data_IF_219426216243
#
_entry.id   IF_219426216243
#
_cell.length_a   1.000
_cell.length_b   1.000
_cell.length_c   1.000
_cell.angle_alpha   90.00
_cell.angle_beta   90.00
_cell.angle_gamma   90.00
#
_symmetry.space_group_name_H-M   'P 1'
#
loop_
_entity.id
_entity.type
_entity.pdbx_description
1 polymer ?
#
# COMPACT_ATOMS: atom_id res chain seq x y z
N UNK A 1 16.28 3.99 16.99
CA UNK A 1 15.92 3.20 16.23
C UNK A 1 14.69 3.07 15.40
N UNK A 2 15.35 3.60 14.53
CA UNK A 2 13.60 3.91 13.34
C UNK A 2 12.62 2.43 13.48
N UNK A 3 11.54 3.23 13.70
CA UNK A 3 10.39 1.84 13.93
C UNK A 3 10.03 1.67 12.36
N UNK A 4 10.49 0.41 11.57
CA UNK A 4 10.47 0.05 10.48
C UNK A 4 8.50 -0.17 10.10
N UNK A 5 7.93 0.24 9.96
CA UNK A 5 6.54 0.41 9.71
C UNK A 5 6.29 -0.41 8.53
N UNK A 6 5.01 -0.84 8.01
CA UNK A 6 4.98 -2.18 7.19
C UNK A 6 5.73 -2.52 5.86
N UNK A 7 6.90 -3.19 6.04
CA UNK A 7 7.93 -3.50 4.85
C UNK A 7 7.48 -4.65 3.70
N UNK A 8 6.86 -5.85 3.96
CA UNK A 8 6.41 -6.71 3.62
C UNK A 8 4.72 -7.05 3.41
N UNK A 9 4.67 -7.18 1.96
CA UNK A 9 3.52 -7.16 1.59
C UNK A 9 3.29 -8.65 0.33
N UNK A 10 2.26 -9.00 -0.07
CA UNK A 10 2.03 -9.93 -1.07
C UNK A 10 0.54 -9.35 -1.81
N UNK A 11 0.88 -9.81 -3.64
CA UNK A 11 -0.08 -9.56 -4.24
C UNK A 11 -0.40 -10.75 -5.46
N UNK A 12 -1.07 -11.53 -4.85
CA UNK A 12 -1.32 -13.00 -5.48
C UNK A 12 -2.20 -13.10 -6.51
N UNK A 13 -3.64 -11.85 -5.86
CA UNK A 13 -4.31 -12.31 -6.98
C UNK A 13 -4.14 -11.80 -8.37
N UNK A 14 -4.95 -12.25 -9.65
CA UNK A 14 -5.08 -12.39 -10.85
C UNK A 14 -5.15 -11.25 -11.44
N UNK A 15 -5.27 -10.65 -12.59
CA UNK A 15 -5.54 -9.88 -13.76
C UNK A 15 -7.09 -9.60 -13.33
N UNK A 16 -7.44 -10.36 -13.28
CA UNK A 16 -9.37 -10.91 -13.73
C UNK A 16 -10.06 -10.75 -12.41
N UNK A 17 -9.05 -10.98 -11.19
CA UNK A 17 -9.86 -10.64 -10.13
C UNK A 17 -9.54 -8.93 -9.28
N UNK A 18 -8.59 -8.57 -10.12
CA UNK A 18 -8.46 -7.15 -10.04
C UNK A 18 -9.27 -6.37 -10.79
N UNK A 19 -9.58 -6.50 -11.86
CA UNK A 19 -10.80 -6.33 -12.62
C UNK A 19 -12.25 -6.35 -12.23
N UNK A 20 -12.17 -7.17 -11.64
CA UNK A 20 -13.55 -7.58 -10.68
C UNK A 20 -13.71 -6.97 -10.05
N UNK A 21 -12.88 -6.28 -9.13
CA UNK A 21 -12.78 -5.41 -7.91
C UNK A 21 -12.64 -4.03 -8.16
N UNK A 22 -11.59 -3.38 -8.86
CA UNK A 22 -11.27 -2.36 -9.15
C UNK A 22 -11.81 -1.68 -10.54
N UNK A 23 -12.88 -2.36 -11.52
CA UNK A 23 -12.80 -2.14 -12.62
C UNK A 23 -11.75 -2.58 -13.50
N UNK A 24 -12.24 -1.67 -15.02
CA UNK A 24 -11.48 -2.36 -15.88
C UNK A 24 -10.36 -1.37 -15.96
N UNK A 25 -8.77 -1.58 -16.13
CA UNK A 25 -7.82 -1.16 -16.37
C UNK A 25 -7.00 -1.88 -17.80
N UNK A 26 -6.29 -0.43 -18.20
CA UNK A 26 -5.24 -0.82 -19.42
C UNK A 26 -4.04 -1.04 -18.76
N UNK A 27 -2.90 -1.55 -19.44
CA UNK A 27 -1.73 -1.57 -19.32
C UNK A 27 -1.41 -3.09 -19.57
N UNK A 28 0.33 -3.49 -19.30
CA UNK A 28 0.81 -4.70 -19.92
C UNK A 28 0.29 -5.53 -19.01
N UNK A 29 -0.62 -6.39 -19.14
CA UNK A 29 -0.68 -7.37 -17.74
C UNK A 29 -0.86 -8.89 -18.12
N UNK A 30 0.03 -9.18 -19.52
CA UNK A 30 -0.41 -10.23 -20.34
C UNK A 30 0.55 -11.28 -19.54
N UNK A 31 1.64 -11.41 -18.45
CA UNK A 31 2.63 -12.34 -17.65
C UNK A 31 2.65 -11.68 -16.62
N UNK A 32 1.76 -10.93 -15.70
CA UNK A 32 1.99 -10.61 -14.54
C UNK A 32 1.73 -11.75 -13.26
N UNK A 33 2.88 -12.32 -13.15
CA UNK A 33 2.80 -13.34 -11.62
C UNK A 33 2.72 -13.06 -10.78
N UNK A 34 2.09 -13.88 -9.78
CA UNK A 34 1.55 -13.77 -8.26
C UNK A 34 2.95 -13.06 -7.47
N UNK A 35 3.00 -12.13 -6.72
CA UNK A 35 4.02 -11.79 -5.79
C UNK A 35 4.00 -12.27 -4.29
N UNK A 36 4.39 -12.78 -4.51
CA UNK A 36 4.76 -13.91 -3.12
C UNK A 36 5.14 -12.83 -1.71
N UNK A 37 6.24 -11.90 -2.32
CA UNK A 37 6.56 -11.43 -0.97
C UNK A 37 7.43 -10.02 -1.92
N UNK A 38 6.62 -9.09 -1.73
CA UNK A 38 6.65 -7.59 -1.79
C UNK A 38 7.57 -6.68 -0.46
N UNK A 39 8.70 -6.90 -1.07
CA UNK A 39 9.82 -6.00 -0.48
C UNK A 39 10.08 -4.11 -1.15
N UNK A 40 10.63 -3.55 -0.02
CA UNK A 40 11.04 -2.04 -0.32
C UNK A 40 12.18 -2.22 -1.28
N UNK A 41 11.96 -1.62 -2.62
CA UNK A 41 13.23 -1.67 -3.55
C UNK A 41 12.74 -2.46 -4.58
N UNK A 42 11.33 -3.42 -4.53
CA UNK A 42 11.00 -4.19 -5.32
C UNK A 42 9.96 -3.27 -6.07
N UNK A 43 9.81 -3.46 -7.57
CA UNK A 43 8.86 -3.17 -8.65
C UNK A 43 7.51 -4.34 -8.24
N UNK A 44 6.40 -3.14 -8.52
CA UNK A 44 5.14 -3.83 -7.57
C UNK A 44 4.27 -3.83 -8.81
N UNK A 45 3.19 -4.17 -9.28
CA UNK A 45 2.12 -3.55 -9.78
C UNK A 45 1.00 -2.38 -9.30
N UNK A 46 0.75 -0.74 -9.65
CA UNK A 46 0.25 -0.15 -8.89
C UNK A 46 -1.10 0.07 -9.94
N UNK A 47 -2.13 0.35 -9.71
CA UNK A 47 -3.15 1.17 -10.33
C UNK A 47 -3.45 2.44 -10.37
N UNK A 48 -3.34 3.71 -11.44
CA UNK A 48 -3.40 5.04 -11.26
C UNK A 48 -4.43 5.25 -12.40
N UNK A 49 -5.35 6.55 -12.12
CA UNK A 49 -5.71 7.37 -12.99
C UNK A 49 -4.83 7.25 -14.84
N UNK A 50 -5.15 7.26 -15.58
CA UNK A 50 -4.59 7.22 -16.70
C UNK A 50 -5.09 8.84 -17.22
N UNK A 51 -4.45 9.74 -17.47
CA UNK A 51 -4.64 11.49 -17.67
C UNK A 51 -4.91 11.91 -19.20
N UNK A 52 -5.32 10.83 -20.07
CA UNK A 52 -6.03 10.99 -21.19
C UNK A 52 -7.15 10.10 -21.33
N UNK A 53 -7.49 9.28 -20.46
CA UNK A 53 -8.71 8.29 -20.60
C UNK A 53 -9.96 8.05 -19.43
N UNK A 54 -8.97 8.81 -18.37
CA UNK A 54 -9.98 8.60 -17.32
C UNK A 54 -9.85 7.54 -16.42
N UNK A 55 -9.91 6.64 -17.07
CA UNK A 55 -9.78 4.86 -16.78
C UNK A 55 -8.63 4.94 -15.50
N UNK A 56 -8.75 3.69 -15.08
CA UNK A 56 -7.71 2.46 -14.62
C UNK A 56 -6.29 2.35 -15.29
N UNK A 57 -4.72 2.84 -15.38
CA UNK A 57 -4.22 1.76 -15.73
C UNK A 57 -3.07 1.58 -14.74
N UNK A 58 -2.70 -0.06 -15.04
CA UNK A 58 -1.51 -0.44 -14.34
C UNK A 58 -0.50 -0.11 -14.87
N UNK A 59 0.29 0.08 -13.77
CA UNK A 59 1.97 0.18 -14.20
C UNK A 59 3.07 -0.66 -13.05
N UNK A 60 3.68 -1.03 -13.64
CA UNK A 60 5.11 -1.81 -12.74
C UNK A 60 5.94 -0.31 -12.19
N UNK A 61 5.57 -0.58 -10.60
CA UNK A 61 6.75 0.97 -9.78
C UNK A 61 7.29 0.13 -8.90
N UNK A 62 8.40 0.75 -9.12
CA UNK A 62 9.46 0.63 -7.97
C UNK A 62 9.10 1.27 -6.14
N UNK A 63 8.92 0.21 -5.44
CA UNK A 63 8.12 1.15 -3.47
C UNK A 63 9.70 1.50 -3.05
N UNK A 64 8.87 2.72 -2.82
CA UNK A 64 10.30 3.18 -1.95
C UNK A 64 10.69 4.77 -2.54
N UNK A 65 10.34 5.85 -2.49
CA UNK A 65 10.85 7.19 -3.16
C UNK A 65 12.16 7.16 -2.45
N UNK A 66 13.53 7.84 -3.65
CA UNK A 66 14.57 8.11 -3.24
C UNK A 66 14.53 9.42 -1.88
N UNK A 67 15.26 8.80 -0.74
CA UNK A 67 14.80 9.50 0.60
C UNK A 67 16.04 10.92 0.55
N UNK A 68 15.83 11.42 1.19
CA UNK A 68 16.91 12.60 1.25
C UNK A 68 17.94 12.64 1.46
N UNK A 69 18.89 13.17 0.58
CA UNK A 69 20.39 13.02 0.81
C UNK A 69 20.67 13.10 2.46
N UNK A 70 20.22 14.36 3.06
CA UNK A 70 20.41 14.95 4.51
C UNK A 70 20.08 14.07 4.95
N UNK A 71 18.90 13.06 5.12
CA UNK A 71 18.56 11.89 5.60
C UNK A 71 19.12 10.37 5.22
N UNK A 72 20.21 10.33 4.76
CA UNK A 72 20.80 9.80 4.50
C UNK A 72 20.78 8.28 3.00
N UNK A 73 19.71 9.17 2.25
CA UNK A 73 19.23 8.88 1.03
C UNK A 73 18.40 7.66 1.36
N UNK A 74 18.40 6.64 2.26
CA UNK A 74 17.58 5.80 2.18
C UNK A 74 15.71 6.00 2.08
N UNK A 75 15.27 5.09 1.15
CA UNK A 75 13.74 4.50 0.69
C UNK A 75 13.20 5.52 1.85
N UNK A 76 11.79 6.49 1.13
CA UNK A 76 11.13 6.00 2.24
C UNK A 76 9.98 5.79 2.00
N UNK A 77 9.39 4.28 1.89
CA UNK A 77 8.16 4.00 1.38
C UNK A 77 7.33 4.01 2.02
N UNK A 78 6.77 4.59 3.17
CA UNK A 78 5.40 5.12 3.95
C UNK A 78 5.27 6.40 4.31
N UNK A 79 4.11 6.90 4.30
CA UNK A 79 3.79 8.16 3.89
C UNK A 79 2.86 7.89 5.31
N UNK A 80 3.47 8.41 6.72
CA UNK A 80 2.63 8.93 7.90
C UNK A 80 2.05 10.17 8.17
N UNK A 81 3.56 11.18 8.29
CA UNK A 81 2.96 12.34 8.07
C UNK A 81 2.42 13.07 7.00
N UNK A 82 0.77 13.31 6.68
CA UNK A 82 0.18 13.85 5.66
C UNK A 82 0.57 15.09 5.14
N UNK A 83 1.08 16.05 6.38
CA UNK A 83 1.35 17.72 6.64
C UNK A 83 3.04 17.87 5.84
N UNK A 84 3.91 16.81 6.00
CA UNK A 84 4.60 16.81 5.11
C UNK A 84 5.46 17.49 4.22
N UNK A 85 5.69 18.90 3.87
CA UNK A 85 6.01 19.16 2.47
C UNK A 85 6.93 17.96 1.61
N UNK A 86 6.90 16.74 1.70
CA UNK A 86 7.86 15.83 1.17
C UNK A 86 7.03 14.93 -0.22
N UNK A 87 5.43 14.69 0.56
CA UNK A 87 4.39 14.39 0.37
C UNK A 87 3.66 15.73 -0.19
N UNK A 88 3.39 16.43 0.07
CA UNK A 88 2.31 17.56 -0.18
C UNK A 88 2.14 17.62 -1.54
N UNK A 89 2.80 18.26 -2.18
CA UNK A 89 2.93 17.71 -4.15
C UNK A 89 2.37 16.68 -4.27
N UNK A 90 1.91 15.25 -4.06
CA UNK A 90 1.45 14.24 -4.44
C UNK A 90 0.28 14.27 -4.27
N UNK A 91 0.29 14.36 -2.58
CA UNK A 91 -1.06 14.40 -1.99
C UNK A 91 -2.17 15.24 -2.85
N UNK A 92 -2.27 16.62 -3.07
CA UNK A 92 -2.82 17.68 -3.64
C UNK A 92 -3.16 17.07 -5.01
N UNK A 93 -2.61 16.30 -5.73
CA UNK A 93 -2.88 16.44 -7.18
C UNK A 93 -3.21 14.64 -7.50
N UNK A 94 -4.71 14.67 -7.67
CA UNK A 94 -4.95 13.63 -8.04
C UNK A 94 -4.25 12.29 -8.87
N UNK A 95 -3.78 13.07 -9.95
CA UNK A 95 -3.09 12.93 -11.00
C UNK A 95 -1.52 11.91 -10.62
N UNK A 96 -1.21 11.72 -9.47
CA UNK A 96 0.06 11.54 -8.41
C UNK A 96 -0.71 10.36 -7.14
N UNK A 97 -1.93 10.65 -7.29
CA UNK A 97 -2.60 9.15 -6.25
C UNK A 97 -2.63 7.82 -7.28
N UNK A 98 -2.87 6.81 -6.32
CA UNK A 98 -2.59 5.43 -6.75
C UNK A 98 -2.87 4.43 -5.64
N UNK A 99 -3.53 3.33 -6.10
CA UNK A 99 -3.47 2.45 -5.21
C UNK A 99 -3.13 1.15 -5.65
N UNK A 100 -2.81 0.31 -4.15
CA UNK A 100 -1.37 -0.52 -4.64
C UNK A 100 -2.19 -1.38 -4.56
N UNK A 101 -2.47 -2.66 -5.32
CA UNK A 101 -3.35 -4.06 -4.71
C UNK A 101 -2.80 -5.07 -4.12
N UNK A 102 -3.69 -5.48 -2.86
CA UNK A 102 -2.63 -6.46 -1.91
C UNK A 102 -3.98 -7.30 -1.59
N UNK A 103 -3.56 -8.59 -1.24
CA UNK A 103 -4.06 -9.90 -0.86
C UNK A 103 -3.45 -9.68 0.76
N UNK A 104 -2.24 -9.73 1.06
CA UNK A 104 -2.14 -9.49 2.55
C UNK A 104 -0.77 -9.14 2.62
N UNK A 105 -0.70 -7.90 3.69
CA UNK A 105 0.49 -7.77 4.34
C UNK A 105 0.87 -8.30 5.45
N UNK A 106 1.96 -7.90 5.90
CA UNK A 106 2.83 -8.83 7.42
C UNK A 106 3.41 -7.61 8.05
N UNK A 107 3.08 -7.78 9.68
CA UNK A 107 3.71 -6.80 10.89
C UNK A 107 5.02 -8.02 11.12
N UNK A 108 5.94 -7.71 11.70
CA UNK A 108 6.79 -8.43 12.45
C UNK A 108 6.47 -7.95 14.25
N UNK A 109 6.36 -9.00 15.21
CA UNK A 109 5.99 -9.87 16.57
C UNK A 109 7.28 -8.32 17.15
N UNK A 110 6.84 -8.19 17.86
CA UNK A 110 7.82 -6.40 18.59
C UNK A 110 8.86 -7.50 19.30
N UNK A 111 8.39 -8.58 20.30
CA UNK A 111 9.46 -9.33 20.64
C UNK A 111 10.06 -10.46 19.78
N UNK A 112 11.44 -10.95 19.68
CA UNK A 112 11.89 -11.86 19.03
C UNK A 112 11.50 -13.42 19.96
N UNK A 113 11.24 -14.32 19.11
CA UNK A 113 11.11 -15.79 19.80
C UNK A 113 12.10 -15.94 20.49
N UNK A 114 11.82 -16.51 21.72
CA UNK A 114 13.12 -16.84 22.33
C UNK A 114 13.87 -18.34 21.96
N UNK A 115 13.14 -18.92 21.32
CA UNK A 115 13.95 -20.35 20.77
C UNK A 115 14.70 -19.69 19.40
N UNK A 116 14.23 -19.28 18.30
CA UNK A 116 14.58 -18.89 17.38
C UNK A 116 15.78 -17.34 17.18
N UNK A 117 15.70 -16.79 18.08
CA UNK A 117 15.97 -15.03 18.31
C UNK A 117 15.21 -14.27 17.52
N UNK A 118 14.51 -14.41 16.52
CA UNK A 118 13.86 -14.03 15.45
C UNK A 118 12.77 -13.34 15.35
N UNK A 119 12.23 -12.18 14.65
CA UNK A 119 10.87 -11.79 15.00
C UNK A 119 10.07 -12.86 13.95
N UNK A 120 9.22 -12.97 14.32
CA UNK A 120 7.86 -14.13 13.51
C UNK A 120 7.42 -13.01 12.58
N UNK A 121 7.06 -13.28 11.45
CA UNK A 121 5.77 -12.85 10.76
C UNK A 121 4.72 -13.20 10.96
N UNK A 122 3.85 -12.10 10.70
CA UNK A 122 2.23 -12.09 11.17
C UNK A 122 1.95 -11.16 10.20
N UNK A 123 0.66 -12.26 9.45
CA UNK A 123 0.28 -12.01 8.16
C UNK A 123 -1.01 -11.18 8.40
N UNK A 124 -2.07 -10.35 7.82
CA UNK A 124 -3.02 -9.50 7.86
C UNK A 124 -3.60 -9.42 6.79
N UNK A 125 -4.89 -9.77 6.55
CA UNK A 125 -5.94 -10.06 5.00
C UNK A 125 -7.23 -9.34 5.71
N UNK A 126 -8.18 -9.42 4.66
CA UNK A 126 -9.68 -9.50 5.03
C UNK A 126 -10.59 -10.21 5.55
N UNK A 127 -10.96 -10.46 6.38
CA UNK A 127 -11.91 -11.37 6.88
C UNK A 127 -12.79 -11.99 6.48
N UNK A 128 -13.36 -11.85 5.10
CA UNK A 128 -13.74 -12.63 4.08
C UNK A 128 -12.71 -13.34 3.20
N UNK A 129 -12.98 -14.62 2.89
CA UNK A 129 -11.68 -15.62 2.05
C UNK A 129 -12.36 -15.71 0.80
N UNK A 130 -13.39 -15.76 0.24
CA UNK A 130 -13.82 -15.96 -1.08
C UNK A 130 -13.03 -14.11 -2.25
N UNK A 131 -12.58 -13.39 -1.22
CA UNK A 131 -12.35 -12.03 -2.08
C UNK A 131 -11.20 -11.10 -1.34
N UNK A 132 -9.90 -12.05 -0.99
CA UNK A 132 -9.19 -11.34 0.03
C UNK A 132 -8.54 -10.05 -0.84
N UNK A 133 -8.78 -9.84 -1.68
CA UNK A 133 -7.85 -8.48 -2.24
C UNK A 133 -8.52 -7.30 -1.97
N UNK A 134 -7.77 -6.39 -1.41
CA UNK A 134 -8.12 -5.06 -1.29
C UNK A 134 -6.69 -4.21 -1.85
N UNK A 135 -6.82 -2.89 -1.71
CA UNK A 135 -5.74 -1.79 -2.20
C UNK A 135 -5.14 -0.93 -1.09
N UNK A 136 -3.91 -0.75 -0.70
CA UNK A 136 -3.24 0.46 -0.05
C UNK A 136 -3.53 1.84 -0.98
N UNK A 137 -3.81 3.01 0.02
CA UNK A 137 -3.79 4.38 -0.31
C UNK A 137 -2.49 4.39 -0.61
N UNK A 138 -1.98 4.77 -1.90
CA UNK A 138 -0.91 5.02 -2.17
C UNK A 138 -0.44 6.45 -3.30
N UNK A 139 0.50 6.90 -3.08
CA UNK A 139 1.00 8.08 -3.89
C UNK A 139 2.21 7.93 -4.84
N UNK A 140 2.61 8.77 -6.27
CA UNK A 140 3.79 8.28 -7.12
C UNK A 140 4.26 8.83 -7.40
N UNK A 141 5.56 8.99 -7.92
CA UNK A 141 6.14 9.68 -8.61
C UNK A 141 6.99 9.62 -9.69
N UNK A 142 7.20 9.80 -11.38
CA UNK A 142 8.13 9.74 -12.37
C UNK A 142 9.41 10.16 -11.78
N UNK A 143 10.00 9.60 -12.37
CA UNK A 143 11.82 10.05 -12.21
C UNK A 143 12.18 9.14 -13.70
N UNK A 144 14.24 9.62 -13.96
CA UNK A 144 14.59 8.90 -14.98
C UNK A 144 14.72 7.33 -15.27
N UNK A 145 14.50 6.57 -13.84
CA UNK A 145 14.88 5.36 -13.32
C UNK A 145 13.63 4.42 -13.76
N UNK A 146 12.33 5.19 -13.88
CA UNK A 146 10.43 4.78 -13.97
C UNK A 146 9.86 5.40 -12.92
N UNK A 147 9.12 4.81 -12.37
CA UNK A 147 7.75 5.37 -11.10
C UNK A 147 8.14 4.87 -10.17
N UNK A 148 8.30 5.09 -8.89
CA UNK A 148 8.25 5.29 -7.36
C UNK A 148 7.00 5.73 -6.97
N UNK A 149 6.68 4.53 -6.20
CA UNK A 149 5.74 4.36 -5.52
C UNK A 149 5.45 4.37 -3.81
N UNK A 150 4.63 4.70 -2.82
CA UNK A 150 4.63 4.92 -1.41
C UNK A 150 3.06 5.09 -1.13
N UNK A 151 3.22 4.18 -0.36
CA UNK A 151 1.44 4.02 0.58
C UNK A 151 1.80 4.32 1.97
N UNK A 152 0.37 5.00 1.97
CA UNK A 152 -0.07 5.40 3.36
C UNK A 152 -0.20 4.59 4.45
N UNK A 153 0.32 5.04 5.65
CA UNK A 153 -0.02 4.52 7.16
C UNK A 153 -1.02 5.57 8.12
N UNK A 154 -1.70 4.92 8.76
CA UNK A 154 -2.33 5.48 9.89
C UNK A 154 -2.06 4.96 11.22
N UNK A 155 -2.70 5.57 12.16
CA UNK A 155 -2.61 4.50 13.67
C UNK A 155 -3.48 3.13 13.38
N UNK A 156 -3.03 2.08 13.96
CA UNK A 156 -3.25 0.87 14.07
C UNK A 156 -4.79 0.37 14.47
N UNK A 157 -5.43 -0.47 14.32
CA UNK A 157 -6.54 -1.06 14.57
C UNK A 157 -6.24 -1.99 15.87
N UNK A 158 -7.26 -2.45 15.95
CA UNK A 158 -6.74 -3.93 17.38
C UNK A 158 -6.65 -4.77 16.92
N UNK A 159 -6.73 -5.36 16.00
CA UNK A 159 -6.18 -6.55 15.54
C UNK A 159 -4.67 -6.43 14.92
N UNK A 160 -4.49 -5.27 14.22
CA UNK A 160 -3.12 -5.15 14.05
C UNK A 160 -2.09 -4.71 15.55
N UNK A 161 -2.59 -3.61 16.11
CA UNK A 161 -2.02 -3.24 17.16
C UNK A 161 -2.08 -4.19 18.10
N UNK A 162 -2.45 -5.54 18.23
CA UNK A 162 -2.01 -6.24 19.18
C UNK A 162 -0.46 -7.05 18.96
N UNK A 163 0.02 -6.96 17.53
CA UNK A 163 1.47 -7.17 16.87
C UNK A 163 2.29 -6.38 16.62
N UNK A 164 1.65 -4.88 15.91
CA UNK A 164 2.39 -3.46 16.01
C UNK A 164 1.56 -2.09 16.12
N UNK A 165 1.96 -1.56 17.47
CA UNK A 165 0.53 -0.91 18.27
C UNK A 165 0.72 0.33 17.64
N UNK A 166 1.82 0.85 16.86
CA UNK A 166 1.96 1.83 15.86
C UNK A 166 1.33 2.85 15.07
N UNK A 167 1.24 2.07 14.07
CA UNK A 167 0.68 2.35 12.81
C UNK A 167 0.19 0.98 11.97
N UNK A 168 -0.49 1.05 10.88
CA UNK A 168 -1.11 -0.04 9.78
C UNK A 168 -0.77 0.80 8.87
N UNK A 169 -0.62 0.38 7.49
CA UNK A 169 -1.08 0.48 6.01
C UNK A 169 -2.96 1.00 5.89
N UNK A 170 -2.79 2.11 5.32
CA UNK A 170 -4.27 2.68 4.86
C UNK A 170 -4.72 1.53 4.04
N UNK A 171 -6.09 0.86 4.53
CA UNK A 171 -6.59 -0.17 3.68
C UNK A 171 -7.89 0.77 2.77
N UNK A 172 -7.90 0.52 1.77
CA UNK A 172 -9.09 0.40 1.17
C UNK A 172 -9.88 -0.45 0.32
N UNK A 173 -11.36 -0.50 0.91
CA UNK A 173 -12.03 -1.42 -0.04
C UNK A 173 -12.55 -0.67 -1.53
N UNK A 174 -13.15 -1.65 -2.47
CA UNK A 174 -13.57 -1.36 -3.62
C UNK A 174 -14.13 0.07 -3.81
N UNK A 175 -15.17 0.57 -2.45
CA UNK A 175 -16.27 1.68 -2.85
C UNK A 175 -15.36 2.31 -1.98
N UNK A 176 -14.14 2.52 -1.64
CA UNK A 176 -13.48 3.71 -1.38
C UNK A 176 -12.32 4.28 -2.43
N UNK A 177 -12.03 2.94 -3.19
CA UNK A 177 -11.25 3.16 -4.25
C UNK A 177 -11.44 4.80 -5.01
N UNK A 178 -13.03 5.25 -5.77
CA UNK A 178 -12.88 6.23 -6.33
C UNK A 178 -12.57 7.41 -5.04
N UNK A 179 -13.06 7.31 -4.05
CA UNK A 179 -12.87 8.77 -3.17
C UNK A 179 -11.24 9.27 -2.90
N UNK A 180 -10.66 7.73 -2.75
CA UNK A 180 -9.31 8.31 -2.75
C UNK A 180 -8.25 9.20 -3.95
N UNK A 181 -8.78 8.02 -5.50
CA UNK A 181 -8.01 8.79 -6.44
C UNK A 181 -8.53 10.05 -6.65
N UNK A 182 -9.65 10.68 -6.67
CA UNK A 182 -10.56 11.48 -7.56
C UNK A 182 -10.76 12.66 -6.85
N UNK A 183 -11.33 12.32 -5.54
CA UNK A 183 -11.43 13.87 -4.46
C UNK A 183 -10.48 15.07 -4.47
N UNK A 184 -11.17 15.97 -3.41
CA UNK A 184 -9.92 16.60 -3.24
C UNK A 184 -8.85 16.04 -1.96
N UNK A 185 -8.13 16.71 -1.84
CA UNK A 185 -7.09 16.38 -1.01
C UNK A 185 -7.81 16.30 0.81
N UNK A 186 -8.51 17.01 1.16
CA UNK A 186 -9.25 16.66 2.65
C UNK A 186 -10.03 15.37 2.63
N UNK A 187 -10.93 15.29 1.83
CA UNK A 187 -11.29 14.33 1.79
C UNK A 187 -10.90 12.68 1.37
N UNK A 188 -10.10 12.95 0.49
CA UNK A 188 -8.97 12.06 0.26
C UNK A 188 -8.22 11.38 1.47
N UNK A 189 -7.57 12.67 1.71
CA UNK A 189 -6.51 12.25 3.42
C UNK A 189 -7.52 11.65 4.38
N UNK A 190 -9.06 11.87 4.53
CA UNK A 190 -9.76 11.36 5.54
C UNK A 190 -9.72 9.97 5.43
N UNK A 191 -9.27 9.76 4.60
CA UNK A 191 -9.54 7.76 4.33
C UNK A 191 -8.72 7.34 5.27
N UNK A 192 -7.59 8.05 5.32
CA UNK A 192 -5.86 7.99 6.16
C UNK A 192 -6.42 7.65 7.03
N UNK A 193 -7.32 6.27 7.98
CA UNK A 193 -8.26 5.91 9.43
C UNK A 193 -7.95 3.97 9.20
N UNK A 194 -7.53 3.85 10.42
CA UNK A 194 -7.67 2.39 10.63
C UNK A 194 -9.06 2.44 9.76
N UNK A 195 -8.87 0.77 9.45
CA UNK A 195 -9.65 -0.39 8.69
C UNK A 195 -10.61 -1.13 9.99
N UNK A 196 -11.87 -1.42 9.86
CA UNK A 196 -12.25 -1.67 10.65
C UNK A 196 -12.12 -3.32 11.40
N UNK A 197 -12.25 -3.23 12.48
CA UNK A 197 -11.86 -5.07 13.11
C UNK A 197 -12.35 -6.01 12.44
N UNK A 198 -13.59 -5.80 12.72
CA UNK A 198 -14.56 -7.05 12.11
C UNK A 198 -14.50 -7.69 10.68
N UNK A 199 -13.81 -6.77 9.78
CA UNK A 199 -13.04 -6.94 8.47
C UNK A 199 -12.23 -7.50 8.43
N UNK A 200 -11.35 -7.24 9.01
CA UNK A 200 -9.35 -8.08 8.97
C UNK A 200 -9.44 -9.78 9.80
N UNK A 201 -8.35 -10.28 9.75
CA UNK A 201 -7.68 -11.40 10.41
C UNK A 201 -6.69 -11.40 10.26
N UNK A 202 -6.47 -12.22 11.37
CA UNK A 202 -4.89 -12.58 11.27
C UNK A 202 -5.13 -14.30 10.41
N UNK A 203 -3.96 -14.00 9.42
CA UNK A 203 -4.20 -15.28 8.99
C UNK A 203 -2.86 -16.43 9.03
N UNK A 204 -2.98 -17.67 8.83
CA UNK A 204 -2.24 -18.58 9.44
C UNK A 204 -0.94 -18.42 8.61
#
# INVERSE_FOLDING_TARGET
MGVTMCNLYNMTATVDEMRRLFGPFAGDTANLPPFDEIYPGYAAPVLRRDAGAGSLKLEMMKWGFPGPQAAGGRPVTNVRNLASPFWRSALKDPARRCIVPVTRFCEWTAEPDPATRRKAKVWFGLAEEEAPLFAFAGIWRPSSEGAFFAFLTCDSNQIVGAVHPKAMPVMLDAAAVPGWLDNDVADACALARPFADERMRVLA
#
